data_IF_078244491446
#
_entry.id   IF_078244491446
#
_cell.length_a   1.000
_cell.length_b   1.000
_cell.length_c   1.000
_cell.angle_alpha   90.00
_cell.angle_beta   90.00
_cell.angle_gamma   90.00
#
_symmetry.space_group_name_H-M   'P 1'
#
loop_
_entity.id
_entity.type
_entity.pdbx_description
1 polymer ?
#
# COMPACT_ATOMS: atom_id res chain seq x y z
N UNK A 1 -8.71 12.83 1.74
CA UNK A 1 -8.42 11.80 2.58
C UNK A 1 -8.97 12.14 3.73
N UNK A 2 -8.86 10.95 5.00
CA UNK A 2 -9.82 11.38 6.08
C UNK A 2 -8.08 12.75 6.73
N UNK A 3 -8.20 13.65 7.85
CA UNK A 3 -7.45 14.35 8.34
C UNK A 3 -6.33 13.66 9.31
N UNK A 4 -6.92 11.99 9.78
CA UNK A 4 -6.04 11.17 10.82
C UNK A 4 -4.95 10.48 9.49
N UNK A 5 -4.95 10.60 8.06
CA UNK A 5 -3.82 9.89 7.57
C UNK A 5 -2.86 11.25 6.88
N UNK A 6 -3.56 12.28 6.60
CA UNK A 6 -2.73 13.93 6.36
C UNK A 6 -1.91 14.15 8.06
N UNK A 7 -2.28 13.71 9.00
CA UNK A 7 -1.89 13.94 9.92
C UNK A 7 -0.69 13.22 9.94
N UNK A 8 -0.95 11.68 9.66
CA UNK A 8 0.39 10.51 9.58
C UNK A 8 1.44 11.08 8.64
N UNK A 9 1.08 11.61 7.62
CA UNK A 9 1.94 11.71 6.33
C UNK A 9 2.85 12.70 7.01
N UNK A 10 2.57 14.02 7.73
CA UNK A 10 3.03 15.18 8.18
C UNK A 10 3.91 14.34 9.60
N UNK A 11 3.71 13.57 10.13
CA UNK A 11 4.57 12.70 10.99
C UNK A 11 5.37 12.07 10.62
N UNK A 12 5.44 11.51 9.53
CA UNK A 12 6.09 11.02 8.91
C UNK A 12 7.43 11.32 8.06
N UNK A 13 7.28 12.70 7.25
CA UNK A 13 7.45 13.42 6.83
C UNK A 13 9.01 14.48 8.01
N UNK A 14 8.64 14.70 9.53
CA UNK A 14 9.02 15.40 10.32
C UNK A 14 9.70 14.32 10.84
N UNK A 15 9.38 12.69 11.17
CA UNK A 15 10.24 11.84 11.21
C UNK A 15 11.41 11.97 10.74
N UNK A 16 11.45 11.70 9.80
CA UNK A 16 12.45 11.44 8.64
C UNK A 16 13.68 12.67 8.70
N UNK A 17 13.26 14.42 8.58
CA UNK A 17 13.89 15.49 8.57
C UNK A 17 14.80 15.39 9.96
N UNK A 18 14.39 14.32 11.22
CA UNK A 18 15.53 14.77 12.16
C UNK A 18 15.96 13.38 11.77
N UNK A 19 16.16 12.65 11.14
CA UNK A 19 17.57 12.09 10.90
C UNK A 19 18.07 12.35 9.58
N UNK A 20 17.69 13.32 8.78
CA UNK A 20 18.62 14.15 7.92
C UNK A 20 17.99 13.87 6.18
N UNK A 21 17.03 13.28 6.49
CA UNK A 21 16.22 12.92 5.20
C UNK A 21 15.00 13.68 4.92
N UNK A 22 14.87 14.01 3.61
CA UNK A 22 13.69 14.93 3.08
C UNK A 22 12.83 14.04 1.91
N UNK A 23 11.99 13.93 2.71
CA UNK A 23 11.10 12.73 2.04
C UNK A 23 9.85 13.95 1.66
N UNK A 24 8.76 13.79 0.67
CA UNK A 24 7.61 14.28 0.51
C UNK A 24 6.74 13.35 1.70
N UNK A 25 5.85 14.42 1.95
CA UNK A 25 4.39 13.55 3.05
C UNK A 25 3.82 12.27 2.15
N UNK A 26 4.10 11.55 3.03
CA UNK A 26 2.80 10.36 2.37
C UNK A 26 1.86 10.15 2.27
N UNK A 27 1.35 10.10 1.12
CA UNK A 27 -0.22 10.37 0.29
C UNK A 27 -0.49 9.08 0.17
N UNK A 28 -1.66 8.93 0.52
CA UNK A 28 -2.59 7.32 0.18
C UNK A 28 -3.98 7.66 -0.21
N UNK A 29 -3.85 7.10 -1.91
CA UNK A 29 -5.12 7.41 -2.38
C UNK A 29 -6.04 6.77 -2.39
N UNK A 30 -7.27 7.36 -2.27
CA UNK A 30 -8.79 6.49 -1.69
C UNK A 30 -8.69 5.12 -2.58
N UNK A 31 -8.19 5.47 -3.63
CA UNK A 31 -8.66 4.07 -4.55
C UNK A 31 -7.29 3.28 -4.50
N UNK A 32 -5.95 3.22 -4.02
CA UNK A 32 -5.04 2.41 -3.65
C UNK A 32 -5.36 1.78 -2.35
N UNK A 33 -5.74 3.01 -1.32
CA UNK A 33 -6.07 2.44 -0.39
C UNK A 33 -7.12 1.10 -0.05
N UNK A 34 -8.71 0.93 -0.72
CA UNK A 34 -9.46 0.18 -1.19
C UNK A 34 -8.66 -1.29 -1.54
N UNK A 35 -8.05 -0.82 -2.67
CA UNK A 35 -7.45 -1.99 -2.92
C UNK A 35 -6.34 -2.84 -1.78
N UNK A 36 -5.68 -2.01 -1.35
CA UNK A 36 -5.05 -2.57 0.05
C UNK A 36 -5.66 -3.01 1.12
N UNK A 37 -6.72 -2.56 1.25
CA UNK A 37 -7.94 -3.48 2.55
C UNK A 37 -8.05 -4.46 2.29
N UNK A 38 -8.49 -4.70 0.71
CA UNK A 38 -9.09 -5.90 0.21
C UNK A 38 -7.94 -7.18 0.16
N UNK A 39 -6.70 -6.46 -0.42
CA UNK A 39 -5.71 -7.53 -0.30
C UNK A 39 -5.61 -8.07 0.80
N UNK A 40 -5.39 -6.90 1.94
CA UNK A 40 -5.03 -7.62 3.18
C UNK A 40 -6.56 -8.57 3.92
N UNK A 41 -7.68 -8.44 3.38
CA UNK A 41 -8.74 -9.32 3.36
C UNK A 41 -8.36 -10.56 3.01
N UNK A 42 -7.60 -10.33 1.65
CA UNK A 42 -7.24 -12.01 0.80
C UNK A 42 -6.51 -12.75 1.49
N UNK A 43 -5.17 -11.97 1.85
CA UNK A 43 -4.06 -12.50 2.28
C UNK A 43 -4.26 -13.08 4.04
N UNK A 44 -5.73 -12.27 4.74
CA UNK A 44 -5.68 -12.81 5.79
C UNK A 44 -6.69 -14.44 5.74
N UNK A 45 -7.11 -14.27 4.95
CA UNK A 45 -8.18 -15.72 4.24
C UNK A 45 -7.35 -16.89 3.46
N UNK A 46 -6.37 -16.63 2.81
CA UNK A 46 -6.03 -17.49 1.92
C UNK A 46 -4.58 -18.29 2.61
N UNK A 47 -3.49 -17.62 3.89
CA UNK A 47 -2.69 -18.35 4.06
C UNK A 47 -2.27 -18.22 5.74
N UNK A 48 -2.07 -17.05 5.97
CA UNK A 48 -1.94 -17.03 7.75
C UNK A 48 -2.38 -15.38 7.85
N UNK A 49 -3.50 -15.45 9.32
CA UNK A 49 -4.17 -14.08 9.09
C UNK A 49 -3.15 -12.97 9.93
N UNK A 50 -1.97 -13.31 10.32
CA UNK A 50 -0.90 -12.28 10.70
C UNK A 50 -0.38 -11.57 9.38
N UNK A 51 -0.26 -12.62 8.07
CA UNK A 51 0.47 -11.77 6.90
C UNK A 51 -0.41 -10.80 6.11
N UNK A 52 -1.39 -10.60 6.73
CA UNK A 52 -2.30 -9.68 6.08
C UNK A 52 -1.39 -7.69 6.40
N UNK A 53 -0.73 -7.38 7.56
CA UNK A 53 -0.03 -6.39 7.71
C UNK A 53 1.12 -6.16 6.71
N UNK A 54 1.41 -7.38 6.59
CA UNK A 54 3.12 -7.47 5.87
C UNK A 54 3.12 -7.40 4.03
N UNK A 55 1.93 -8.03 3.97
CA UNK A 55 0.92 -8.06 2.20
C UNK A 55 0.70 -6.39 2.00
N UNK A 56 0.02 -6.36 2.94
CA UNK A 56 -0.09 -4.45 2.76
C UNK A 56 0.97 -3.62 2.34
N UNK A 57 2.12 -4.19 3.63
CA UNK A 57 3.12 -3.21 3.72
C UNK A 57 4.34 -3.71 2.27
N UNK A 58 4.12 -4.75 1.80
CA UNK A 58 5.03 -5.09 0.66
C UNK A 58 4.35 -4.41 -0.69
N UNK A 59 2.88 -4.57 -1.18
CA UNK A 59 2.39 -3.61 -2.06
C UNK A 59 2.58 -2.32 -2.18
N UNK A 60 2.35 -1.60 -0.61
CA UNK A 60 2.75 0.10 -0.68
C UNK A 60 4.59 -0.11 -1.41
N UNK A 61 5.21 -0.78 -1.26
CA UNK A 61 7.02 -0.85 -1.47
C UNK A 61 6.64 -1.24 -3.45
N UNK A 62 5.72 -2.34 -3.41
CA UNK A 62 5.61 -2.34 -5.37
C UNK A 62 5.03 -0.92 -5.38
N UNK A 63 3.92 -0.25 -4.82
CA UNK A 63 3.37 0.70 -5.52
C UNK A 63 4.46 2.40 -5.85
N UNK A 64 5.36 2.33 -5.02
CA UNK A 64 5.97 3.33 -4.92
C UNK A 64 6.89 3.10 -5.57
N UNK A 65 7.75 1.59 -5.89
CA UNK A 65 8.91 1.08 -7.19
C UNK A 65 7.75 1.27 -8.82
N UNK A 66 6.89 1.24 -8.46
CA UNK A 66 6.28 1.08 -9.89
C UNK A 66 6.27 2.53 -10.27
N UNK A 67 5.80 3.61 -9.41
CA UNK A 67 5.51 4.82 -9.68
C UNK A 67 6.62 5.65 -10.45
N UNK A 68 8.26 5.21 -9.19
CA UNK A 68 9.19 5.60 -10.06
C UNK A 68 9.75 4.82 -11.07
N UNK A 69 9.03 3.96 -11.38
CA UNK A 69 9.95 3.56 -12.88
C UNK A 69 9.34 4.04 -13.79
N UNK A 70 7.78 4.12 -13.69
CA UNK A 70 7.20 4.50 -15.09
C UNK A 70 6.35 5.55 -14.89
N UNK A 71 6.05 6.71 -13.66
CA UNK A 71 5.03 7.82 -13.32
C UNK A 71 3.58 7.22 -13.20
N UNK A 72 3.81 5.89 -12.80
CA UNK A 72 2.35 5.71 -11.88
C UNK A 72 1.64 6.23 -11.25
N UNK A 73 0.23 6.46 -12.18
CA UNK A 73 -0.45 7.78 -11.03
C UNK A 73 -1.31 6.47 -10.18
N UNK A 74 -2.12 6.85 -9.48
CA UNK A 74 -3.42 5.94 -8.27
C UNK A 74 -4.54 4.89 -9.12
N UNK A 75 -4.50 5.91 -10.08
CA UNK A 75 -5.39 4.63 -10.86
C UNK A 75 -4.68 3.15 -11.67
N UNK A 76 -3.56 3.41 -12.02
CA UNK A 76 -2.50 2.64 -12.54
C UNK A 76 -1.92 1.69 -11.56
N UNK A 77 -1.77 2.60 -10.13
CA UNK A 77 -1.24 1.62 -8.56
C UNK A 77 -2.61 0.60 -8.40
N UNK A 78 -3.79 1.31 -8.40
CA UNK A 78 -5.03 0.40 -7.81
C UNK A 78 -4.64 -0.92 -8.59
N UNK A 79 -5.29 -0.24 -9.97
CA UNK A 79 -5.44 -1.80 -10.97
C UNK A 79 -4.06 -3.01 -10.89
N UNK A 80 -2.84 -2.33 -10.70
CA UNK A 80 -1.74 -3.12 -10.17
C UNK A 80 -1.50 -4.19 -9.01
N UNK A 81 -2.34 -3.39 -7.61
CA UNK A 81 -2.82 -4.08 -6.56
C UNK A 81 -3.88 -5.41 -6.77
N UNK A 82 -5.00 -4.84 -7.46
CA UNK A 82 -5.91 -5.34 -7.79
C UNK A 82 -5.01 -7.01 -8.52
N UNK A 83 -4.68 -6.78 -9.70
CA UNK A 83 -4.16 -7.52 -10.01
C UNK A 83 -3.47 -8.99 -9.57
N UNK A 84 -2.71 -8.58 -8.65
CA UNK A 84 -1.71 -9.17 -7.61
C UNK A 84 -2.65 -10.21 -6.99
N UNK A 85 -3.90 -9.02 -5.98
CA UNK A 85 -5.15 -9.53 -5.40
C UNK A 85 -5.58 -10.76 -5.75
N UNK A 86 -6.16 -10.56 -7.03
CA UNK A 86 -7.20 -11.49 -7.57
C UNK A 86 -6.08 -12.76 -8.06
N UNK A 87 -4.68 -12.69 -8.26
CA UNK A 87 -4.22 -14.09 -8.30
C UNK A 87 -4.35 -14.54 -6.84
N UNK A 88 -3.63 -14.13 -6.37
CA UNK A 88 -4.07 -14.18 -4.67
C UNK A 88 -5.11 -15.28 -4.01
N UNK A 89 -6.27 -14.60 -4.59
CA UNK A 89 -7.50 -14.89 -4.25
C UNK A 89 -8.23 -16.12 -4.88
N UNK A 90 -7.09 -16.66 -6.21
CA UNK A 90 -7.26 -17.65 -6.93
C UNK A 90 -6.74 -19.11 -6.21
N UNK A 91 -5.61 -18.61 -5.56
CA UNK A 91 -4.76 -20.04 -4.85
C UNK A 91 -5.58 -20.68 -4.13
N UNK A 92 -5.49 -21.79 -4.21
CA UNK A 92 -6.29 -23.09 -3.11
C UNK A 92 -5.62 -22.38 -1.74
N UNK A 93 -7.10 -22.72 -0.69
CA UNK A 93 -6.38 -22.50 1.12
C UNK A 93 -5.38 -23.84 0.82
N UNK A 94 -3.96 -23.55 1.92
CA UNK A 94 -3.07 -23.77 1.96
C UNK A 94 -3.83 -24.79 3.44
#
# INVERSE_FOLDING_TARGET
MNEFFESLGRRWRKAAERRGAKIEEPELDAKVALELLELARVAAHTKERRFAPLASYMAGVAAERLRAAKGADADAIAAYVREVREELEREPPV
#
